data_IF_714069894683
#
_entry.id   IF_714069894683
#
_cell.length_a   1.000
_cell.length_b   1.000
_cell.length_c   1.000
_cell.angle_alpha   90.00
_cell.angle_beta   90.00
_cell.angle_gamma   90.00
#
_symmetry.space_group_name_H-M   'P 1'
#
loop_
_entity.id
_entity.type
_entity.pdbx_description
1 polymer ?
#
# COMPACT_ATOMS: atom_id res chain seq x y z
N UNK A 1 -21.27 -1.78 34.02
CA UNK A 1 -21.85 -1.45 32.87
C UNK A 1 -21.77 0.23 32.75
N UNK A 2 -20.98 0.85 32.07
CA UNK A 2 -20.70 2.37 32.05
C UNK A 2 -21.26 3.56 33.45
N UNK A 3 -20.38 3.79 33.93
CA UNK A 3 -20.85 4.98 34.55
C UNK A 3 -21.11 6.39 34.74
N UNK A 4 -20.24 6.90 33.02
CA UNK A 4 -20.40 8.01 32.55
C UNK A 4 -20.89 8.43 31.31
N UNK A 5 -21.22 9.36 31.25
CA UNK A 5 -22.02 9.27 29.17
C UNK A 5 -20.49 9.36 28.46
N UNK A 6 -19.31 9.78 28.78
CA UNK A 6 -18.34 9.74 28.22
C UNK A 6 -17.55 7.74 27.64
N UNK A 7 -17.79 7.35 28.83
CA UNK A 7 -17.52 6.06 28.71
C UNK A 7 -18.80 5.29 27.50
N UNK A 8 -19.93 5.79 27.42
CA UNK A 8 -20.44 5.51 26.77
C UNK A 8 -20.40 5.63 25.88
N UNK A 9 -20.30 7.06 25.38
CA UNK A 9 -19.85 7.43 23.61
C UNK A 9 -18.46 6.70 23.40
N UNK A 10 -17.70 6.50 24.24
CA UNK A 10 -16.16 5.85 24.15
C UNK A 10 -16.10 4.53 23.20
N UNK A 11 -17.32 3.49 23.84
CA UNK A 11 -17.96 2.24 23.81
C UNK A 11 -18.41 2.18 22.38
N UNK A 12 -19.39 3.26 22.24
CA UNK A 12 -20.17 2.91 20.73
C UNK A 12 -19.14 3.13 19.71
N UNK A 13 -17.95 4.62 19.85
CA UNK A 13 -17.34 4.88 19.05
C UNK A 13 -15.67 3.70 18.77
N UNK A 14 -15.57 3.11 19.72
CA UNK A 14 -14.97 1.67 19.40
C UNK A 14 -15.38 0.51 18.77
N UNK A 15 -16.62 0.18 18.61
CA UNK A 15 -17.55 -0.68 18.23
C UNK A 15 -18.07 -0.28 16.82
N UNK A 16 -17.54 1.06 16.59
CA UNK A 16 -18.03 1.44 15.15
C UNK A 16 -16.88 1.27 14.57
N UNK A 17 -15.37 1.71 14.93
CA UNK A 17 -14.37 1.47 14.36
C UNK A 17 -13.71 0.22 14.14
N UNK A 18 -14.41 -0.29 15.01
CA UNK A 18 -14.28 -2.30 14.81
C UNK A 18 -14.83 -3.11 14.03
N UNK A 19 -16.23 -2.45 13.54
CA UNK A 19 -17.24 -2.78 12.48
C UNK A 19 -16.49 -2.29 11.13
N UNK A 20 -16.00 -0.73 11.04
CA UNK A 20 -14.92 -0.57 9.98
C UNK A 20 -14.20 -1.68 9.18
N UNK A 21 -13.52 -1.75 10.66
CA UNK A 21 -11.67 -2.39 9.94
C UNK A 21 -12.25 -3.82 9.61
N UNK A 22 -12.99 -4.70 10.34
CA UNK A 22 -13.37 -5.78 9.60
C UNK A 22 -14.21 -5.44 8.32
N UNK A 23 -14.92 -4.71 7.75
CA UNK A 23 -15.30 -4.15 6.76
C UNK A 23 -14.06 -4.25 5.41
N UNK A 24 -13.25 -3.56 5.77
CA UNK A 24 -12.35 -3.17 5.18
C UNK A 24 -11.42 -4.48 5.15
N UNK A 25 -11.02 -4.91 6.09
CA UNK A 25 -10.22 -6.47 5.86
C UNK A 25 -11.52 -7.59 5.01
N UNK A 26 -12.19 -7.69 5.12
CA UNK A 26 -13.47 -8.35 4.03
C UNK A 26 -12.55 -7.89 2.96
N UNK A 27 -12.88 -6.43 2.62
CA UNK A 27 -12.34 -6.22 1.20
C UNK A 27 -11.15 -6.27 0.31
N UNK A 28 -10.22 -6.09 1.71
CA UNK A 28 -8.97 -6.40 1.32
C UNK A 28 -8.89 -8.03 0.89
N UNK A 29 -9.09 -9.33 1.96
CA UNK A 29 -8.69 -10.24 1.93
C UNK A 29 -10.09 -10.96 0.44
N UNK A 30 -10.75 -10.10 0.12
CA UNK A 30 -11.70 -10.67 -1.05
C UNK A 30 -12.57 -11.49 -0.68
N UNK A 31 -12.36 -12.17 0.83
CA UNK A 31 -13.38 -12.78 1.75
C UNK A 31 -15.03 -12.79 1.55
N UNK A 32 -15.62 -13.77 0.82
CA UNK A 32 -16.75 -13.79 1.04
C UNK A 32 -17.65 -14.69 1.95
N UNK A 33 -18.82 -14.41 2.90
CA UNK A 33 -19.52 -15.51 3.55
C UNK A 33 -20.97 -15.47 3.15
N UNK A 34 -21.36 -16.30 2.32
CA UNK A 34 -22.89 -16.19 1.83
C UNK A 34 -23.00 -15.07 1.26
N UNK A 35 -24.38 -14.22 1.60
CA UNK A 35 -24.71 -13.39 0.83
C UNK A 35 -23.45 -11.98 1.25
N UNK A 36 -22.81 -12.00 2.15
CA UNK A 36 -21.89 -10.74 2.72
C UNK A 36 -20.34 -11.21 1.77
N UNK A 37 -20.46 -10.17 0.86
CA UNK A 37 -19.23 -10.23 -0.09
C UNK A 37 -18.75 -8.54 0.85
N UNK A 38 -16.97 -8.44 0.44
CA UNK A 38 -16.29 -7.75 0.94
C UNK A 38 -16.98 -6.34 0.33
N UNK A 39 -17.81 -6.40 -0.59
CA UNK A 39 -18.32 -4.56 -0.72
C UNK A 39 -19.44 -4.12 -0.11
N UNK A 40 -20.16 -5.39 0.24
CA UNK A 40 -21.72 -5.10 0.87
C UNK A 40 -20.98 -4.73 2.87
N UNK A 41 -20.57 -5.75 3.29
CA UNK A 41 -19.58 -5.54 4.53
C UNK A 41 -18.63 -4.40 5.04
N UNK A 42 -18.11 -3.69 3.99
CA UNK A 42 -17.40 -2.38 3.57
C UNK A 42 -18.66 -1.23 3.59
N UNK A 43 -19.38 -1.26 3.10
CA UNK A 43 -20.53 -0.15 2.67
C UNK A 43 -21.15 -0.11 4.23
N UNK A 44 -21.38 -1.55 5.37
CA UNK A 44 -21.69 -1.53 6.44
C UNK A 44 -21.10 -0.50 7.38
N UNK A 45 -19.78 -1.14 7.26
CA UNK A 45 -18.73 -0.49 7.78
C UNK A 45 -18.99 1.40 7.78
N UNK A 46 -18.55 1.50 6.14
CA UNK A 46 -19.01 3.37 6.41
C UNK A 46 -20.02 3.70 6.34
N UNK A 47 -20.89 2.91 6.66
CA UNK A 47 -22.63 4.10 6.67
C UNK A 47 -22.70 3.93 8.38
N UNK A 48 -22.02 2.94 9.25
CA UNK A 48 -21.79 2.84 10.24
C UNK A 48 -21.14 4.17 10.42
N UNK A 49 -19.81 4.41 10.29
CA UNK A 49 -18.93 5.30 10.73
C UNK A 49 -19.64 6.84 10.36
N UNK A 50 -20.03 6.27 8.89
CA UNK A 50 -21.10 8.57 8.38
C UNK A 50 -22.20 8.40 9.97
N UNK A 51 -22.75 7.79 10.15
CA UNK A 51 -23.60 7.82 11.50
C UNK A 51 -23.11 8.49 12.58
N UNK A 52 -22.07 7.91 13.12
CA UNK A 52 -21.18 8.14 14.58
C UNK A 52 -20.98 9.63 14.13
N UNK A 53 -20.44 9.99 12.80
CA UNK A 53 -19.51 11.00 12.73
C UNK A 53 -20.67 12.00 12.87
N UNK A 54 -22.20 11.87 12.36
CA UNK A 54 -23.14 12.76 12.54
C UNK A 54 -23.48 12.89 14.39
N UNK A 55 -23.79 11.92 15.17
CA UNK A 55 -23.64 12.29 15.88
C UNK A 55 -23.19 13.08 17.12
N UNK A 56 -21.48 12.82 16.80
CA UNK A 56 -20.05 13.44 16.97
C UNK A 56 -20.63 14.98 16.94
N UNK A 57 -21.01 15.33 15.64
CA UNK A 57 -20.87 16.90 15.09
C UNK A 57 -21.79 17.81 15.71
N UNK A 58 -23.08 16.81 16.93
CA UNK A 58 -24.02 17.65 17.67
C UNK A 58 -23.33 17.25 18.67
N UNK A 59 -22.38 16.51 19.14
CA UNK A 59 -22.05 16.80 20.77
C UNK A 59 -20.26 16.78 20.62
N UNK A 60 -19.87 18.32 20.18
CA UNK A 60 -18.65 18.71 20.49
C UNK A 60 -17.88 18.25 21.33
N UNK A 61 -17.03 17.76 21.92
CA UNK A 61 -15.91 17.18 22.63
C UNK A 61 -15.70 18.29 23.48
N UNK A 62 -16.50 18.57 24.60
CA UNK A 62 -15.55 19.37 26.14
C UNK A 62 -14.27 19.46 25.64
N UNK A 63 -13.85 21.29 25.80
CA UNK A 63 -12.55 21.43 25.35
C UNK A 63 -11.81 20.71 26.35
N UNK A 64 -10.34 20.55 26.03
CA UNK A 64 -9.38 20.45 26.70
C UNK A 64 -9.11 21.44 28.25
N UNK A 65 -10.23 22.27 28.36
CA UNK A 65 -10.21 23.21 29.29
C UNK A 65 -10.61 22.20 30.61
N UNK A 66 -10.70 20.68 31.18
CA UNK A 66 -10.39 20.34 31.93
C UNK A 66 -8.97 19.42 32.42
N UNK A 67 -8.06 20.08 31.79
CA UNK A 67 -6.54 20.41 32.18
C UNK A 67 -6.23 21.40 33.31
N UNK A 68 -6.64 20.96 34.26
CA UNK A 68 -6.26 22.23 35.36
C UNK A 68 -4.51 22.50 35.23
N UNK A 69 -4.64 22.79 34.36
CA UNK A 69 -2.65 23.03 34.26
C UNK A 69 -2.43 24.45 34.92
N UNK A 70 -3.27 25.14 35.28
CA UNK A 70 -2.98 26.25 36.56
C UNK A 70 -2.81 25.79 37.76
N UNK A 71 -3.39 24.72 38.41
CA UNK A 71 -2.58 24.08 39.35
C UNK A 71 -0.91 23.49 39.06
N UNK A 72 -0.18 23.48 38.30
CA UNK A 72 0.83 22.92 37.80
C UNK A 72 1.67 23.98 37.53
N UNK A 73 1.38 24.82 37.00
CA UNK A 73 1.52 26.67 36.03
C UNK A 73 1.10 27.45 36.51
N UNK A 74 0.88 28.14 37.44
CA UNK A 74 0.44 29.27 38.17
C UNK A 74 0.63 30.52 37.29
N UNK A 75 1.72 30.46 36.59
CA UNK A 75 2.28 31.59 35.66
C UNK A 75 0.84 31.99 34.52
N UNK A 76 0.32 30.92 34.40
CA UNK A 76 -0.70 31.33 33.08
C UNK A 76 -1.96 31.67 33.28
N UNK A 77 -2.00 32.16 34.76
CA UNK A 77 -2.93 32.82 35.33
C UNK A 77 -2.61 34.06 35.01
N UNK A 78 -1.43 34.54 35.19
CA UNK A 78 -0.85 35.78 35.06
C UNK A 78 -1.14 36.69 33.64
N UNK A 79 -1.40 37.32 33.00
CA UNK A 79 -0.97 37.57 31.77
C UNK A 79 -0.14 38.77 31.23
N UNK A 80 0.90 39.02 32.13
CA UNK A 80 1.86 39.42 31.95
C UNK A 80 3.27 38.83 32.29
N UNK A 81 2.86 37.81 32.83
CA UNK A 81 3.90 36.53 33.45
C UNK A 81 5.33 36.71 32.42
N UNK A 82 6.47 37.15 32.58
CA UNK A 82 7.67 36.57 31.61
C UNK A 82 8.12 35.02 31.69
N UNK A 83 8.22 34.41 30.41
CA UNK A 83 8.65 33.13 30.19
C UNK A 83 9.55 32.54 31.47
N UNK A 84 9.63 32.08 32.40
CA UNK A 84 10.51 31.19 33.12
C UNK A 84 10.68 30.35 32.63
N UNK A 85 12.16 30.22 32.53
CA UNK A 85 13.14 28.76 31.72
C UNK A 85 13.16 27.70 32.74
N UNK A 86 12.46 27.86 34.03
CA UNK A 86 12.79 26.83 35.17
C UNK A 86 11.38 25.82 35.40
N UNK A 87 11.04 25.21 34.86
CA UNK A 87 9.96 24.42 35.25
C UNK A 87 10.68 22.87 35.45
N UNK A 88 11.47 22.54 35.87
CA UNK A 88 12.38 21.28 36.38
C UNK A 88 12.70 21.24 37.87
N UNK A 89 11.51 21.11 38.58
CA UNK A 89 12.14 20.79 39.92
C UNK A 89 11.24 21.03 40.81
N UNK A 90 10.21 19.77 40.82
CA UNK A 90 8.80 19.40 42.66
C UNK A 90 10.23 20.02 43.80
N UNK A 91 9.50 20.79 44.21
CA UNK A 91 9.60 21.68 45.24
C UNK A 91 11.09 21.57 46.59
N UNK A 92 11.56 22.33 46.77
CA UNK A 92 12.66 22.01 48.04
C UNK A 92 12.56 23.60 48.56
N UNK A 93 12.94 24.10 49.76
CA UNK A 93 12.11 25.15 50.20
C UNK A 93 13.86 26.56 49.47
N UNK A 94 13.53 27.30 49.43
CA UNK A 94 13.71 28.75 48.77
C UNK A 94 14.93 29.31 50.05
N UNK A 95 15.20 29.19 50.87
CA UNK A 95 16.41 29.42 51.61
C UNK A 95 17.99 29.38 51.28
N UNK A 96 18.04 28.04 50.72
CA UNK A 96 19.22 27.54 50.53
C UNK A 96 19.78 27.63 49.81
N UNK A 97 19.39 28.59 48.18
CA UNK A 97 19.81 28.38 47.14
C UNK A 97 20.97 29.18 46.86
N UNK A 98 20.23 30.48 47.77
CA UNK A 98 22.01 31.83 47.55
C UNK A 98 22.89 31.77 48.25
N UNK A 99 23.18 30.44 49.14
CA UNK A 99 24.30 30.04 49.74
C UNK A 99 24.43 28.81 48.96
N UNK A 100 23.89 28.42 47.81
CA UNK A 100 24.21 27.45 46.76
C UNK A 100 24.73 28.03 45.65
N UNK A 101 24.33 28.94 45.20
CA UNK A 101 25.22 30.07 44.10
C UNK A 101 26.85 30.82 44.66
N UNK A 102 26.27 31.17 45.31
CA UNK A 102 27.56 31.72 46.28
C UNK A 102 28.55 30.56 46.53
N UNK A 103 28.35 29.64 47.03
CA UNK A 103 29.00 27.72 46.64
C UNK A 103 28.97 27.70 45.50
N UNK A 104 28.90 27.74 44.18
CA UNK A 104 28.81 27.10 43.16
C UNK A 104 29.66 27.86 42.45
N UNK A 105 30.11 29.48 42.32
CA UNK A 105 30.92 30.16 42.14
C UNK A 105 32.23 29.65 42.80
N UNK A 106 32.17 30.04 44.22
CA UNK A 106 33.12 29.70 44.65
C UNK A 106 34.23 27.84 44.74
N UNK A 107 33.13 27.23 44.02
CA UNK A 107 33.51 25.62 44.04
C UNK A 107 33.84 25.47 42.38
N UNK A 108 33.37 26.95 41.33
CA UNK A 108 33.99 26.30 40.06
C UNK A 108 35.28 27.48 39.96
N UNK A 109 35.19 28.39 40.55
CA UNK A 109 36.93 28.78 41.45
C UNK A 109 37.78 28.09 41.89
N UNK A 110 37.56 27.55 42.84
CA UNK A 110 38.03 26.27 43.29
C UNK A 110 38.54 24.78 42.47
N UNK A 111 37.72 25.07 41.57
CA UNK A 111 37.92 23.44 40.51
C UNK A 111 38.99 24.23 39.53
N UNK A 112 38.66 25.57 39.34
CA UNK A 112 39.76 26.29 38.15
C UNK A 112 41.25 26.24 38.63
N UNK A 113 40.82 26.55 39.77
CA UNK A 113 42.49 26.81 40.87
C UNK A 113 42.64 25.33 41.25
N UNK A 114 42.15 24.32 41.63
CA UNK A 114 42.49 22.54 41.31
C UNK A 114 42.99 22.09 40.15
N UNK A 115 42.33 22.48 39.20
CA UNK A 115 42.49 21.71 38.05
C UNK A 115 43.60 22.67 37.71
N UNK A 116 44.87 22.24 37.77
CA UNK A 116 46.24 22.44 37.03
C UNK A 116 45.71 22.00 35.42
N UNK A 117 45.64 22.77 34.52
CA UNK A 117 45.23 22.69 33.32
C UNK A 117 46.35 21.76 32.24
N UNK A 118 46.09 20.64 33.07
CA UNK A 118 46.68 18.93 32.89
C UNK A 118 46.37 19.21 31.46
N UNK A 119 47.24 19.19 30.87
CA UNK A 119 47.96 18.62 28.89
C UNK A 119 46.57 17.36 29.05
N UNK A 120 46.23 16.76 30.29
CA UNK A 120 45.20 15.53 29.55
C UNK A 120 43.62 15.93 29.10
N UNK A 121 43.22 17.37 30.18
CA UNK A 121 42.03 17.85 29.28
C UNK A 121 42.10 18.39 28.42
N UNK A 122 42.99 18.92 27.70
CA UNK A 122 43.48 19.56 26.43
C UNK A 122 43.29 18.13 25.49
N UNK A 123 43.87 17.52 26.05
CA UNK A 123 43.51 16.44 24.67
C UNK A 123 42.50 15.17 24.91
N UNK A 124 41.36 15.38 25.81
CA UNK A 124 40.08 15.38 26.01
C UNK A 124 39.47 15.96 25.34
N UNK A 125 39.45 17.55 25.66
CA UNK A 125 38.66 18.61 24.58
C UNK A 125 38.66 18.35 23.11
N UNK A 126 39.89 18.07 22.55
CA UNK A 126 40.45 17.86 21.83
C UNK A 126 39.67 16.07 21.27
N UNK A 127 39.82 15.33 21.56
CA UNK A 127 39.35 13.94 21.44
C UNK A 127 37.34 14.06 20.98
N UNK A 128 37.22 15.29 22.17
CA UNK A 128 35.49 15.32 21.83
C UNK A 128 35.25 16.45 20.52
N UNK A 129 36.11 17.09 20.20
CA UNK A 129 35.80 18.33 19.28
C UNK A 129 35.70 17.35 17.92
N UNK A 130 36.77 16.42 17.89
CA UNK A 130 37.43 15.39 16.78
C UNK A 130 36.07 14.35 16.51
N UNK A 131 35.34 13.75 17.74
CA UNK A 131 34.62 12.76 17.51
C UNK A 131 32.93 13.13 17.45
N UNK A 132 33.05 14.79 17.80
CA UNK A 132 31.90 15.63 17.36
C UNK A 132 31.87 16.02 15.89
N UNK A 133 33.09 16.53 15.64
CA UNK A 133 33.17 16.88 13.98
C UNK A 133 32.84 15.36 12.83
N UNK A 134 33.33 14.72 13.80
CA UNK A 134 32.79 12.88 12.78
C UNK A 134 31.31 12.39 12.87
N UNK A 135 30.78 12.88 13.95
CA UNK A 135 29.90 12.68 14.28
C UNK A 135 28.95 14.17 13.15
N UNK A 136 28.97 15.01 13.30
CA UNK A 136 28.27 16.16 12.30
C UNK A 136 28.43 15.64 10.52
N UNK A 137 30.18 15.19 10.58
CA UNK A 137 29.82 14.18 9.35
C UNK A 137 29.13 13.41 8.74
N UNK A 138 28.81 12.44 9.80
CA UNK A 138 27.97 11.60 9.67
C UNK A 138 26.70 11.90 9.41
N UNK A 139 26.02 13.03 10.27
CA UNK A 139 24.66 13.42 10.25
C UNK A 139 24.88 14.21 8.81
N UNK A 140 26.18 14.68 8.06
CA UNK A 140 25.85 15.75 6.88
C UNK A 140 25.84 13.99 5.62
N UNK A 141 26.31 13.37 5.75
CA UNK A 141 26.01 11.99 5.09
C UNK A 141 24.46 11.49 5.64
N UNK A 142 23.94 11.68 6.26
CA UNK A 142 22.12 11.19 6.46
C UNK A 142 21.72 12.13 5.98
N UNK A 143 21.91 13.56 6.10
CA UNK A 143 21.01 14.86 4.98
C UNK A 143 21.03 14.35 3.47
N UNK A 144 21.80 13.40 3.24
CA UNK A 144 22.03 12.53 1.88
C UNK A 144 20.79 11.49 2.06
N UNK A 145 19.88 11.12 2.88
CA UNK A 145 18.31 10.79 2.67
C UNK A 145 17.57 11.41 1.68
N UNK A 146 17.89 12.08 0.87
CA UNK A 146 17.36 12.86 -0.23
C UNK A 146 17.83 11.78 -1.67
N UNK A 147 18.37 11.55 -1.54
CA UNK A 147 19.43 10.43 -2.09
C UNK A 147 18.55 8.92 -2.24
N UNK A 148 18.23 8.36 -1.21
CA UNK A 148 16.66 7.34 -0.82
C UNK A 148 15.90 7.95 -1.37
N UNK A 149 15.08 8.73 -1.12
CA UNK A 149 13.72 9.01 -1.68
C UNK A 149 13.81 9.65 -3.12
N UNK A 150 14.99 9.18 -3.50
CA UNK A 150 15.48 9.89 -5.54
C UNK A 150 15.06 7.90 -5.88
N UNK A 151 15.93 7.39 -5.04
CA UNK A 151 15.88 6.50 -5.49
C UNK A 151 14.82 5.62 -5.73
N UNK A 152 13.80 5.89 -4.40
CA UNK A 152 12.54 5.37 -4.30
C UNK A 152 11.53 5.58 -5.40
N UNK A 153 12.02 7.39 -5.36
CA UNK A 153 10.90 7.40 -7.04
C UNK A 153 11.74 6.72 -7.83
N UNK A 154 12.40 6.72 -8.64
CA UNK A 154 13.04 6.28 -10.00
C UNK A 154 12.91 4.28 -9.67
N UNK A 155 12.43 3.81 -8.84
CA UNK A 155 12.23 2.63 -8.47
C UNK A 155 10.36 2.23 -8.86
N UNK A 156 9.84 3.42 -7.91
CA UNK A 156 8.50 3.39 -8.33
C UNK A 156 8.18 3.68 -9.69
N UNK A 157 8.70 4.33 -10.30
CA UNK A 157 8.60 5.21 -12.17
C UNK A 157 8.90 3.58 -12.89
N UNK A 158 10.17 2.63 -12.47
CA UNK A 158 10.44 1.97 -13.39
C UNK A 158 9.55 0.56 -13.08
N UNK A 159 8.73 0.40 -11.34
CA UNK A 159 7.79 -0.27 -11.36
C UNK A 159 6.67 -0.17 -12.10
N UNK A 160 5.86 0.94 -12.23
CA UNK A 160 4.98 1.76 -13.21
C UNK A 160 5.40 1.27 -14.49
N UNK A 161 6.29 1.50 -14.93
CA UNK A 161 6.91 1.12 -16.61
C UNK A 161 6.85 -0.42 -16.74
N UNK A 162 7.12 -1.48 -15.83
CA UNK A 162 7.11 -2.90 -15.62
C UNK A 162 5.40 -2.95 -15.76
N UNK A 163 4.82 -2.49 -14.92
CA UNK A 163 3.42 -2.91 -15.09
C UNK A 163 2.42 -2.55 -16.37
N UNK A 164 3.12 -1.27 -16.81
CA UNK A 164 2.36 -0.92 -18.29
C UNK A 164 2.78 -1.91 -19.46
N UNK A 165 3.86 -2.41 -19.27
CA UNK A 165 4.75 -3.49 -20.24
C UNK A 165 4.07 -4.61 -19.60
N UNK A 166 3.60 -5.54 -18.52
CA UNK A 166 2.70 -6.51 -17.98
C UNK A 166 1.50 -6.60 -18.52
N UNK A 167 0.60 -4.91 -18.79
CA UNK A 167 -0.49 -5.03 -18.76
C UNK A 167 -0.72 -5.08 -20.91
N UNK A 168 0.54 -4.62 -21.35
CA UNK A 168 0.79 -4.90 -23.07
C UNK A 168 0.63 -5.92 -23.20
N UNK A 169 1.32 -6.74 -22.41
CA UNK A 169 2.01 -8.25 -22.64
C UNK A 169 0.58 -9.24 -22.29
N UNK A 170 -0.28 -9.15 -21.38
CA UNK A 170 -1.35 -9.64 -20.98
C UNK A 170 -2.56 -9.44 -22.77
N UNK A 171 -2.88 -7.92 -22.67
CA UNK A 171 -3.43 -7.46 -24.01
C UNK A 171 -3.00 -8.51 -25.13
N UNK A 172 -1.86 -8.30 -25.13
CA UNK A 172 -1.51 -9.13 -26.52
C UNK A 172 -1.12 -10.93 -26.27
N UNK A 173 -1.16 -11.38 -25.07
CA UNK A 173 -1.68 -13.08 -24.80
C UNK A 173 -3.22 -12.98 -25.26
N UNK A 174 -3.83 -12.00 -24.59
CA UNK A 174 -5.67 -12.31 -24.78
C UNK A 174 -5.83 -12.17 -26.54
N UNK A 175 -5.30 -11.49 -27.19
CA UNK A 175 -5.44 -10.95 -28.42
C UNK A 175 -4.79 -12.57 -29.27
N UNK A 176 -3.69 -13.19 -28.91
CA UNK A 176 -2.70 -13.99 -29.70
C UNK A 176 -4.23 -15.35 -29.06
N UNK A 177 -4.55 -15.30 -27.61
CA UNK A 177 -5.28 -16.33 -27.78
C UNK A 177 -6.98 -16.84 -28.35
N UNK A 178 -7.31 -14.96 -28.91
CA UNK A 178 -8.63 -14.96 -29.55
C UNK A 178 -8.22 -15.23 -31.19
N UNK A 179 -7.16 -14.68 -31.48
CA UNK A 179 -6.40 -15.04 -32.75
C UNK A 179 -6.05 -16.81 -33.10
N UNK A 180 -5.55 -17.25 -32.03
CA UNK A 180 -5.27 -18.73 -31.95
C UNK A 180 -7.00 -19.77 -32.30
N UNK A 181 -7.62 -19.35 -31.16
CA UNK A 181 -9.00 -19.65 -31.56
C UNK A 181 -9.31 -19.42 -32.79
N UNK A 182 -9.72 -18.17 -33.14
CA UNK A 182 -9.95 -18.33 -34.88
C UNK A 182 -9.67 -19.06 -35.80
N UNK A 183 -8.35 -18.99 -35.71
CA UNK A 183 -7.45 -19.75 -36.62
C UNK A 183 -7.48 -21.54 -36.53
N UNK A 184 -8.07 -21.79 -35.33
CA UNK A 184 -8.80 -23.34 -35.34
C UNK A 184 -9.57 -23.10 -35.43
N UNK A 185 -10.23 -22.48 -35.25
CA UNK A 185 -12.03 -22.74 -35.62
C UNK A 185 -12.12 -22.49 -37.21
N UNK A 186 -11.14 -22.01 -38.10
CA UNK A 186 -11.12 -21.67 -39.81
C UNK A 186 -10.56 -22.71 -40.18
N UNK A 187 -9.38 -23.26 -39.22
CA UNK A 187 -9.02 -24.43 -39.89
C UNK A 187 -9.57 -25.84 -39.36
N UNK A 188 -10.65 -26.07 -38.35
CA UNK A 188 -11.29 -27.20 -38.56
C UNK A 188 -12.55 -26.65 -39.20
N UNK A 189 -13.00 -25.82 -39.81
CA UNK A 189 -13.96 -25.62 -40.57
C UNK A 189 -13.66 -25.81 -42.33
N UNK A 190 -12.54 -25.64 -42.82
CA UNK A 190 -11.74 -25.70 -43.73
C UNK A 190 -11.64 -26.95 -43.97
N UNK A 191 -11.11 -27.90 -43.41
CA UNK A 191 -10.57 -29.37 -42.70
C UNK A 191 -12.13 -30.17 -42.99
N UNK A 192 -13.73 -29.80 -42.91
CA UNK A 192 -14.53 -30.16 -42.72
C UNK A 192 -14.87 -29.39 -44.08
N UNK A 193 -15.07 -28.79 -44.78
CA UNK A 193 -15.28 -28.27 -46.04
C UNK A 193 -14.53 -29.26 -46.75
N UNK A 194 -13.25 -29.73 -46.90
CA UNK A 194 -12.72 -30.79 -47.73
C UNK A 194 -13.23 -31.86 -47.65
N UNK A 195 -13.23 -32.50 -46.53
CA UNK A 195 -13.49 -33.43 -46.41
C UNK A 195 -15.45 -33.88 -47.36
N UNK A 196 -16.11 -32.72 -46.87
CA UNK A 196 -17.39 -32.82 -47.90
C UNK A 196 -16.76 -32.92 -49.51
N UNK A 197 -15.88 -31.66 -50.02
CA UNK A 197 -15.60 -32.01 -50.95
C UNK A 197 -14.86 -33.14 -51.46
N UNK A 198 -14.68 -33.74 -50.84
CA UNK A 198 -13.85 -35.09 -51.02
C UNK A 198 -14.77 -36.37 -51.11
N UNK A 199 -15.67 -36.37 -50.33
CA UNK A 199 -16.72 -37.14 -50.54
C UNK A 199 -17.60 -37.47 -51.78
N UNK A 200 -17.98 -35.31 -52.06
CA UNK A 200 -18.68 -35.30 -53.58
C UNK A 200 -18.06 -35.68 -54.36
N UNK A 201 -16.76 -35.33 -54.29
CA UNK A 201 -15.61 -35.95 -55.72
C UNK A 201 -15.76 -37.52 -55.86
N UNK A 202 -15.31 -38.08 -54.89
CA UNK A 202 -16.04 -39.73 -54.75
C UNK A 202 -17.11 -39.91 -55.44
N UNK A 203 -18.39 -39.50 -55.25
CA UNK A 203 -19.35 -39.96 -55.45
C UNK A 203 -19.34 -39.60 -56.97
N UNK A 204 -18.76 -38.57 -57.61
CA UNK A 204 -18.81 -37.91 -59.16
C UNK A 204 -17.75 -38.66 -60.06
N UNK A 205 -16.44 -39.49 -59.26
CA UNK A 205 -15.83 -40.61 -59.72
C UNK A 205 -16.61 -42.17 -59.72
N UNK A 206 -17.70 -42.10 -58.67
CA UNK A 206 -18.13 -43.56 -59.09
C UNK A 206 -19.37 -43.17 -60.12
N UNK A 207 -19.89 -42.36 -59.82
CA UNK A 207 -20.69 -41.90 -61.28
C UNK A 207 -20.40 -41.93 -62.83
N UNK A 208 -18.71 -41.33 -62.73
CA UNK A 208 -18.19 -41.53 -64.11
C UNK A 208 -18.13 -42.82 -64.73
N UNK A 209 -17.60 -43.68 -63.32
CA UNK A 209 -17.07 -44.78 -63.75
C UNK A 209 -18.60 -45.83 -64.13
N UNK A 210 -19.36 -45.44 -63.22
CA UNK A 210 -20.76 -46.09 -64.08
C UNK A 210 -21.03 -45.74 -65.44
N UNK A 211 -21.00 -44.78 -66.35
CA UNK A 211 -21.03 -44.29 -66.94
C UNK A 211 -20.37 -44.81 -67.82
N UNK A 212 -19.08 -45.30 -67.83
CA UNK A 212 -18.11 -45.55 -68.20
C UNK A 212 -18.22 -47.18 -68.88
N UNK A 213 -18.60 -47.64 -67.67
CA UNK A 213 -18.89 -49.22 -67.78
C UNK A 213 -20.71 -49.19 -68.48
N UNK A 214 -21.17 -48.44 -68.59
CA UNK A 214 -22.51 -48.47 -69.20
C UNK A 214 -22.16 -47.95 -71.13
N UNK A 215 -21.38 -47.32 -71.23
CA UNK A 215 -20.93 -46.55 -72.39
C UNK A 215 -19.74 -47.93 -73.15
N UNK A 216 -19.24 -48.76 -72.29
CA UNK A 216 -18.08 -50.02 -72.80
C UNK A 216 -19.35 -51.21 -72.47
N UNK A 217 -20.11 -51.26 -72.13
CA UNK A 217 -21.47 -51.96 -72.34
C UNK A 217 -22.28 -51.76 -73.90
N UNK A 218 -22.70 -50.51 -74.39
CA UNK A 218 -23.05 -50.40 -75.59
C UNK A 218 -22.08 -50.41 -76.47
N UNK A 219 -21.21 -50.20 -76.45
CA UNK A 219 -20.07 -50.20 -77.44
C UNK A 219 -19.57 -51.78 -77.71
N UNK A 220 -19.69 -52.76 -77.03
CA UNK A 220 -19.55 -54.39 -77.00
C UNK A 220 -20.47 -54.54 -77.75
N UNK A 221 -21.71 -54.07 -77.28
CA UNK A 221 -23.29 -54.38 -77.82
C UNK A 221 -22.97 -54.46 -79.36
N UNK A 222 -23.03 -53.54 -79.68
CA UNK A 222 -22.62 -52.55 -81.13
C UNK A 222 -21.63 -53.34 -81.63
N UNK A 223 -20.49 -53.42 -81.24
CA UNK A 223 -19.47 -54.28 -81.73
C UNK A 223 -19.78 -55.74 -81.90
N UNK A 224 -20.26 -56.66 -81.41
CA UNK A 224 -21.33 -58.17 -81.62
C UNK A 224 -22.06 -58.30 -82.47
N UNK A 225 -23.03 -56.81 -82.00
CA UNK A 225 -24.04 -56.57 -83.27
C UNK A 225 -23.46 -56.50 -85.06
N UNK A 226 -22.78 -55.75 -84.89
CA UNK A 226 -21.78 -55.62 -86.00
C UNK A 226 -21.15 -57.01 -86.73
N UNK A 227 -20.22 -57.86 -85.66
CA UNK A 227 -19.76 -59.14 -85.93
C UNK A 227 -20.23 -60.19 -86.26
N UNK A 228 -22.07 -59.66 -85.68
CA UNK A 228 -22.77 -61.09 -86.05
C UNK A 228 -24.06 -60.75 -87.51
#
# INVERSE_FOLDING_TARGET
>A
MFKTKEGVYNFIYSIGAAIVIIGALFKLTHFSIGPLTGNVTLAIGLITEAIIFVIFAFDAPKSEESYAWENVYPELLDSHAAPNPKHSTLGFQSAEVKELETSLSDKLDKMLADAKLDVSLFDRLRTGIDKFSSSVDQINQTVDVTGSTQKYNDQLTLAASHLESMNALYALQLEHGKTQTEYSKKYVEDMQKSAAHSEKFNEELTGLTSNLNSLNRVYGGMLSAMKA
#
